data_IF_840962344259
#
_entry.id   IF_840962344259
#
_cell.length_a   1.000
_cell.length_b   1.000
_cell.length_c   1.000
_cell.angle_alpha   90.00
_cell.angle_beta   90.00
_cell.angle_gamma   90.00
#
_symmetry.space_group_name_H-M   'P 1'
#
loop_
_entity.id
_entity.type
_entity.pdbx_description
1 polymer ?
#
# COMPACT_ATOMS: atom_id res chain seq x y z
N UNK A 1 -2.44 22.33 -24.95
CA UNK A 1 -2.31 20.39 -24.73
C UNK A 1 -0.76 20.13 -24.86
N UNK A 2 -0.19 19.98 -23.39
CA UNK A 2 1.22 19.59 -23.30
C UNK A 2 1.19 17.97 -23.75
N UNK A 3 0.72 17.14 -24.59
CA UNK A 3 1.32 15.84 -24.42
C UNK A 3 1.80 15.16 -23.40
N UNK A 4 1.70 14.59 -22.12
CA UNK A 4 2.64 13.94 -21.27
C UNK A 4 2.89 12.68 -21.86
N UNK A 5 4.46 12.86 -21.83
CA UNK A 5 4.76 11.38 -22.82
C UNK A 5 4.54 10.19 -22.33
N UNK A 6 4.05 8.82 -23.54
CA UNK A 6 3.93 7.81 -23.04
C UNK A 6 5.07 7.21 -21.90
N UNK A 7 5.79 7.33 -21.99
CA UNK A 7 6.73 6.91 -21.20
C UNK A 7 6.98 7.01 -20.04
N UNK A 8 6.05 8.18 -19.22
CA UNK A 8 5.21 8.16 -18.10
C UNK A 8 3.93 7.42 -17.34
N UNK A 9 3.22 7.08 -18.40
CA UNK A 9 2.39 6.58 -18.27
C UNK A 9 2.11 5.09 -17.61
N UNK A 10 3.23 4.43 -18.60
CA UNK A 10 3.97 2.90 -18.38
C UNK A 10 4.07 2.49 -17.02
N UNK A 11 4.89 3.49 -16.34
CA UNK A 11 5.43 3.45 -15.29
C UNK A 11 4.15 3.22 -14.03
N UNK A 12 3.22 4.17 -14.19
CA UNK A 12 1.40 4.32 -13.16
C UNK A 12 1.27 3.25 -13.43
N UNK A 13 0.88 2.48 -14.86
CA UNK A 13 0.07 1.51 -14.84
C UNK A 13 0.28 0.27 -14.46
N UNK A 14 1.90 -0.01 -14.32
CA UNK A 14 2.50 -1.29 -13.65
C UNK A 14 2.58 -1.02 -12.21
N UNK A 15 2.46 0.16 -11.41
CA UNK A 15 2.40 0.45 -9.87
C UNK A 15 0.96 -0.47 -9.67
N UNK A 16 -0.01 -0.23 -10.43
CA UNK A 16 -1.73 -0.17 -10.49
C UNK A 16 -1.56 -2.10 -10.26
N UNK A 17 -0.97 -2.40 -11.73
CA UNK A 17 -0.74 -3.61 -11.38
C UNK A 17 -0.22 -4.70 -10.73
N UNK A 18 0.71 -3.56 -9.92
CA UNK A 18 1.92 -4.62 -8.80
C UNK A 18 1.04 -4.12 -7.55
N UNK A 19 -0.10 -3.01 -7.17
CA UNK A 19 -0.37 -2.71 -6.33
C UNK A 19 -1.91 -4.00 -5.98
N UNK A 20 -2.50 -4.04 -7.04
CA UNK A 20 -3.81 -5.29 -7.37
C UNK A 20 -3.35 -6.37 -7.42
N UNK A 21 -2.26 -7.19 -7.67
CA UNK A 21 -1.46 -8.21 -7.35
C UNK A 21 -1.08 -8.28 -5.86
N UNK A 22 -0.49 -7.62 -5.02
CA UNK A 22 -0.48 -7.08 -4.23
C UNK A 22 -1.50 -7.81 -3.06
N UNK A 23 -2.64 -6.81 -3.09
CA UNK A 23 -3.70 -6.72 -2.55
C UNK A 23 -4.55 -8.28 -3.11
N UNK A 24 -3.98 -8.76 -3.75
CA UNK A 24 -4.83 -10.17 -4.11
C UNK A 24 -3.96 -11.57 -3.61
N UNK A 25 -2.80 -11.35 -3.56
CA UNK A 25 -2.03 -12.30 -3.11
C UNK A 25 -2.46 -12.24 -1.31
N UNK A 26 -2.08 -10.97 -0.63
CA UNK A 26 -2.10 -10.73 0.77
C UNK A 26 -3.51 -11.60 1.10
N UNK A 27 -4.68 -10.94 0.02
CA UNK A 27 -5.94 -11.55 0.74
C UNK A 27 -6.10 -13.07 0.89
N UNK A 28 -5.22 -13.67 -0.41
CA UNK A 28 -5.42 -15.07 -0.41
C UNK A 28 -4.35 -15.74 0.53
N UNK A 29 -3.53 -15.10 0.95
CA UNK A 29 -2.42 -16.01 2.33
C UNK A 29 -3.45 -15.02 3.50
N UNK A 30 -4.13 -14.36 4.03
CA UNK A 30 -5.39 -13.72 4.87
C UNK A 30 -6.02 -15.17 5.46
N UNK A 31 -5.99 -16.21 4.29
CA UNK A 31 -6.89 -17.48 4.92
C UNK A 31 -6.26 -18.56 5.11
N UNK A 32 -4.52 -18.32 5.02
CA UNK A 32 -3.64 -19.28 5.69
C UNK A 32 -3.69 -18.70 7.38
N UNK A 33 -3.67 -17.49 7.08
CA UNK A 33 -3.21 -16.96 9.16
C UNK A 33 -4.44 -16.52 9.51
N UNK A 34 -5.03 -17.33 10.13
CA UNK A 34 -6.45 -17.97 10.36
C UNK A 34 -6.75 -17.19 11.75
N UNK A 35 -5.21 -17.05 12.40
CA UNK A 35 -5.35 -16.40 13.81
C UNK A 35 -3.93 -16.01 13.88
N UNK A 36 -3.91 -14.76 14.72
CA UNK A 36 -2.99 -14.05 15.05
C UNK A 36 -1.94 -12.70 15.28
N UNK A 37 -1.11 -12.35 15.66
CA UNK A 37 -0.88 -10.58 15.58
C UNK A 37 -0.02 -10.36 14.16
N UNK A 38 0.12 -11.17 13.15
CA UNK A 38 -0.42 -10.80 12.06
C UNK A 38 -1.44 -10.65 11.08
N UNK A 39 -2.34 -11.22 11.32
CA UNK A 39 -3.88 -10.91 10.55
C UNK A 39 -4.02 -9.59 10.90
N UNK A 40 -3.63 -8.66 11.69
CA UNK A 40 -4.26 -7.33 12.11
C UNK A 40 -3.12 -6.78 11.40
N UNK A 41 -2.03 -7.32 10.79
CA UNK A 41 -0.96 -6.34 9.84
C UNK A 41 -1.17 -6.60 8.69
N UNK A 42 -2.19 -7.79 8.11
CA UNK A 42 -2.10 -8.09 6.64
C UNK A 42 -3.19 -7.12 6.40
N UNK A 43 -4.19 -6.67 7.58
CA UNK A 43 -5.62 -5.58 7.41
C UNK A 43 -4.49 -3.98 6.98
N UNK A 44 -3.64 -3.70 7.87
CA UNK A 44 -3.28 -2.38 7.00
C UNK A 44 -2.25 -2.56 5.75
N UNK A 45 -1.80 -3.78 5.50
CA UNK A 45 -0.94 -3.96 4.18
C UNK A 45 -2.40 -3.64 2.69
N UNK A 46 -3.41 -4.49 3.02
CA UNK A 46 -4.69 -4.45 2.05
C UNK A 46 -5.10 -2.82 2.34
N UNK A 47 -5.03 -2.06 3.20
CA UNK A 47 -5.60 -0.61 3.46
C UNK A 47 -4.67 0.18 2.76
N UNK A 48 -3.26 -0.38 2.61
CA UNK A 48 -2.39 0.62 2.18
C UNK A 48 -2.17 0.63 0.56
N UNK A 49 -2.61 -0.94 0.50
CA UNK A 49 -2.34 -0.99 -1.19
C UNK A 49 -3.88 -0.26 -2.07
N UNK A 50 -4.73 -0.09 -0.99
CA UNK A 50 -6.15 0.31 -1.85
C UNK A 50 -5.57 1.61 -2.13
N UNK A 51 -5.29 2.70 -1.12
CA UNK A 51 -4.59 3.93 -0.93
C UNK A 51 -3.86 4.01 -1.86
N UNK A 52 -2.69 3.43 -2.01
CA UNK A 52 -1.92 3.52 -3.44
C UNK A 52 -2.20 3.30 -4.38
N UNK A 53 -3.27 1.99 -4.97
CA UNK A 53 -4.26 2.02 -6.45
C UNK A 53 -4.69 3.48 -6.59
N UNK A 54 -5.73 4.14 -5.38
CA UNK A 54 -5.99 5.26 -5.60
C UNK A 54 -4.99 6.67 -5.46
N UNK A 55 -4.18 6.70 -5.33
CA UNK A 55 -2.97 7.65 -5.58
C UNK A 55 -2.73 7.51 -7.38
N UNK A 56 -2.17 6.23 -7.52
CA UNK A 56 -2.05 5.43 -9.05
C UNK A 56 -3.00 6.26 -10.11
N UNK A 57 -4.26 6.02 -9.94
CA UNK A 57 -5.48 6.05 -10.61
C UNK A 57 -5.58 8.22 -10.82
N UNK A 58 -5.71 8.07 -9.53
CA UNK A 58 -5.36 9.89 -9.71
C UNK A 58 -4.65 10.52 -10.50
N UNK A 59 -3.22 9.94 -10.36
CA UNK A 59 -2.13 10.63 -11.67
C UNK A 59 -2.58 10.19 -12.68
N UNK A 60 -3.25 9.09 -13.21
CA UNK A 60 -3.20 8.67 -14.42
C UNK A 60 -4.72 9.91 -15.13
N UNK A 61 -5.60 9.63 -14.36
CA UNK A 61 -6.73 10.76 -14.57
C UNK A 61 -6.00 12.24 -14.63
N UNK A 62 -5.33 12.73 -14.02
CA UNK A 62 -5.01 14.01 -14.16
C UNK A 62 -3.77 14.23 -15.64
N UNK A 63 -3.13 13.51 -15.58
CA UNK A 63 -2.42 13.19 -16.83
C UNK A 63 -3.11 13.08 -18.01
N UNK A 64 -4.02 12.25 -17.97
CA UNK A 64 -5.44 11.81 -19.28
C UNK A 64 -6.16 12.99 -18.96
N UNK A 65 -6.65 13.46 -18.72
CA UNK A 65 -8.03 14.72 -18.60
C UNK A 65 -7.46 15.94 -18.30
N UNK A 66 -6.42 16.18 -18.03
CA UNK A 66 -5.73 17.68 -18.08
C UNK A 66 -6.55 18.48 -17.17
N UNK A 67 -5.57 19.53 -16.15
CA UNK A 67 -6.64 20.14 -14.99
C UNK A 67 -6.34 21.48 -15.07
N UNK A 68 -7.58 22.45 -14.83
CA UNK A 68 -7.33 23.61 -14.73
C UNK A 68 -6.11 23.95 -13.53
N UNK A 69 -5.50 25.35 -13.53
CA UNK A 69 -3.76 25.30 -11.98
C UNK A 69 -4.88 25.11 -10.77
N UNK A 70 -6.53 25.39 -10.66
CA UNK A 70 -6.82 25.09 -9.13
C UNK A 70 -7.46 23.79 -9.14
N UNK A 71 -7.64 22.90 -10.27
CA UNK A 71 -7.90 21.30 -10.34
C UNK A 71 -6.82 20.45 -10.14
N UNK A 72 -5.74 21.11 -10.68
CA UNK A 72 -4.23 20.71 -10.95
C UNK A 72 -3.63 20.97 -8.79
N UNK A 73 -3.80 21.55 -8.41
CA UNK A 73 -3.17 21.52 -6.28
C UNK A 73 -4.28 21.06 -6.09
N UNK A 74 -5.29 21.18 -6.01
CA UNK A 74 -6.72 20.16 -5.40
C UNK A 74 -6.35 19.00 -5.69
N UNK A 75 -5.43 18.05 -7.01
CA UNK A 75 -4.80 17.18 -7.51
C UNK A 75 -3.54 16.90 -6.69
N UNK A 76 -3.04 16.98 -6.68
CA UNK A 76 -1.41 17.44 -6.26
C UNK A 76 -1.68 17.22 -4.37
N UNK A 77 -2.96 17.37 -3.58
CA UNK A 77 -2.88 17.80 -2.26
C UNK A 77 -3.73 16.37 -2.07
N UNK A 78 -4.71 16.28 -2.67
CA UNK A 78 -5.76 14.59 -2.59
C UNK A 78 -5.26 13.38 -2.94
N UNK A 79 -3.96 13.48 -3.81
CA UNK A 79 -3.07 12.54 -4.27
C UNK A 79 -2.19 12.31 -3.27
N UNK A 80 -1.27 13.12 -2.84
CA UNK A 80 -0.30 13.26 -1.91
C UNK A 80 -0.98 12.46 -0.52
N UNK A 81 -2.06 13.02 -0.03
CA UNK A 81 -2.83 12.28 0.98
C UNK A 81 -3.11 10.70 0.56
N UNK A 82 -3.07 10.04 -0.30
CA UNK A 82 -3.30 8.80 -0.57
C UNK A 82 -1.80 8.21 -0.23
N UNK A 83 -1.14 8.63 -0.86
CA UNK A 83 -0.06 8.58 -0.94
C UNK A 83 0.66 8.25 0.78
N UNK A 84 0.42 9.15 1.60
CA UNK A 84 0.70 9.37 2.98
C UNK A 84 -0.41 8.54 3.66
N UNK A 85 -1.37 8.34 3.98
CA UNK A 85 -2.10 7.33 4.08
C UNK A 85 -1.87 5.68 3.59
N UNK A 86 -1.07 5.74 2.57
CA UNK A 86 -0.79 4.32 2.16
C UNK A 86 0.75 3.86 3.16
N UNK A 87 1.54 5.04 3.01
CA UNK A 87 2.87 4.37 3.54
C UNK A 87 2.66 4.94 5.42
N UNK A 88 1.87 5.04 5.93
CA UNK A 88 1.06 5.23 7.19
C UNK A 88 0.58 3.91 7.57
N UNK A 89 0.03 3.30 6.58
CA UNK A 89 -0.49 1.99 6.90
C UNK A 89 0.27 0.52 6.70
N UNK A 90 1.61 1.04 5.86
CA UNK A 90 2.79 0.28 5.60
C UNK A 90 3.71 0.43 7.10
N UNK A 91 4.32 1.83 7.48
CA UNK A 91 4.55 1.51 8.87
C UNK A 91 4.14 0.71 10.18
N UNK A 92 2.73 1.03 9.81
CA UNK A 92 1.96 0.49 11.21
C UNK A 92 1.98 -1.19 11.35
N UNK A 93 1.75 -1.85 9.63
CA UNK A 93 1.95 -2.65 9.84
C UNK A 93 3.00 -3.88 9.97
N UNK A 94 4.32 -2.83 9.49
CA UNK A 94 5.85 -3.49 9.52
C UNK A 94 5.61 -3.33 11.18
N UNK A 95 5.56 -2.07 11.98
CA UNK A 95 5.78 -2.21 13.64
C UNK A 95 4.86 -3.07 14.15
N UNK A 96 3.86 -3.98 13.61
CA UNK A 96 3.24 -5.26 13.94
C UNK A 96 4.01 -6.27 13.57
N UNK A 97 4.22 -6.66 12.57
CA UNK A 97 5.05 -7.88 12.40
C UNK A 97 6.38 -8.13 13.00
N UNK A 98 7.46 -6.80 12.88
CA UNK A 98 8.51 -7.12 14.24
C UNK A 98 7.94 -7.34 15.49
N UNK A 99 6.98 -6.59 16.29
CA UNK A 99 5.97 -7.00 17.57
C UNK A 99 5.59 -8.57 17.56
N UNK A 100 5.70 -9.03 16.39
CA UNK A 100 5.13 -10.77 16.15
C UNK A 100 6.02 -11.46 16.32
N UNK A 101 7.22 -11.62 15.42
CA UNK A 101 8.61 -11.81 15.63
C UNK A 101 9.53 -12.17 16.53
N UNK A 102 9.32 -10.71 17.45
CA UNK A 102 10.13 -10.56 18.81
C UNK A 102 8.95 -11.65 20.22
N UNK A 103 8.18 -11.74 19.60
CA UNK A 103 7.42 -12.38 20.54
C UNK A 103 7.54 -13.81 20.73
N UNK A 104 7.85 -14.62 18.89
CA UNK A 104 7.70 -15.67 18.47
C UNK A 104 9.46 -15.82 18.98
N UNK A 105 10.30 -15.28 18.95
CA UNK A 105 11.27 -15.38 19.54
C UNK A 105 11.86 -15.46 20.79
N UNK A 106 11.25 -14.45 21.41
CA UNK A 106 11.07 -14.33 22.80
C UNK A 106 10.47 -15.80 23.39
N UNK A 107 9.33 -16.89 22.95
CA UNK A 107 9.02 -17.81 22.98
C UNK A 107 9.93 -18.99 22.83
N UNK A 108 10.78 -18.96 21.82
CA UNK A 108 11.36 -20.08 21.36
C UNK A 108 12.70 -19.89 22.25
N UNK A 109 13.28 -19.02 22.52
CA UNK A 109 14.33 -18.95 23.91
C UNK A 109 14.20 -19.41 25.13
N UNK A 110 12.73 -19.24 25.47
CA UNK A 110 12.54 -19.55 26.96
C UNK A 110 11.99 -21.29 26.91
N UNK A 111 11.82 -22.07 25.72
CA UNK A 111 11.21 -23.24 25.34
C UNK A 111 12.38 -24.10 25.56
N UNK A 112 13.82 -23.58 24.72
CA UNK A 112 15.24 -24.01 24.99
C UNK A 112 16.16 -24.19 26.42
N UNK A 113 15.50 -23.15 27.00
CA UNK A 113 16.20 -23.54 28.35
C UNK A 113 15.45 -24.19 29.17
N UNK A 114 14.31 -24.62 29.36
CA UNK A 114 13.44 -25.71 30.06
C UNK A 114 14.22 -27.44 29.25
#
# INVERSE_FOLDING_TARGET
MTHVPISYDIPIFVFIALALYTTYKLNKVRNYLLEGALKKSYFWLVVASIFFTLWAVSHLVSDFLGYGDLELILHYGISHGFLLISMLCIAISAQKIQGAYKELAGKLRAKKKK
#
